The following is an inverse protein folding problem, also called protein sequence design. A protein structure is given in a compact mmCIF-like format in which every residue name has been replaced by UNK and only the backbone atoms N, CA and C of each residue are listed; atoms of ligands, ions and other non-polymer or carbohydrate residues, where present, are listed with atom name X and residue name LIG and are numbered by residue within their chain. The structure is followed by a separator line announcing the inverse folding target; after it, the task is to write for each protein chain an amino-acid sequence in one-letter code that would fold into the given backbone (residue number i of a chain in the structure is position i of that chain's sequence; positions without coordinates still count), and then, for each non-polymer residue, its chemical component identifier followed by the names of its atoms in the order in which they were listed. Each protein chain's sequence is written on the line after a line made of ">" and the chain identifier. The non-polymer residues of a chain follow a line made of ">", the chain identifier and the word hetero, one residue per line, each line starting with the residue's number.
data_IF_946218310580
#
_entry.id   IF_946218310580
#
_cell.length_a   1.000
_cell.length_b   1.000
_cell.length_c   1.000
_cell.angle_alpha   90.00
_cell.angle_beta   90.00
_cell.angle_gamma   90.00
#
_symmetry.space_group_name_H-M   'P 1'
#
loop_
_entity.id
_entity.type
_entity.pdbx_description
1 polymer ?
#
# COMPACT_ATOMS: atom_id res chain seq x y z
N UNK A 1 16.43 -2.22 -9.43
CA UNK A 1 15.22 -1.46 -9.10
C UNK A 1 14.21 -2.41 -9.64
N UNK A 2 13.15 -2.23 -8.57
CA UNK A 2 11.67 -2.57 -9.25
C UNK A 2 11.04 -2.15 -10.00
N UNK A 3 10.50 -2.62 -10.83
CA UNK A 3 9.40 -2.30 -11.69
C UNK A 3 7.67 -2.39 -11.30
N UNK A 4 7.55 -1.38 -10.96
CA UNK A 4 5.95 -0.91 -10.56
C UNK A 4 4.98 -1.76 -11.48
N UNK A 5 5.10 -2.10 -12.85
CA UNK A 5 4.30 -2.49 -13.78
C UNK A 5 4.34 -3.58 -13.47
N UNK A 6 6.04 -4.42 -13.57
CA UNK A 6 6.00 -5.64 -13.77
C UNK A 6 5.58 -6.55 -12.33
N UNK A 7 4.86 -5.65 -11.52
CA UNK A 7 4.54 -6.20 -10.21
C UNK A 7 3.06 -5.88 -10.02
N UNK A 8 2.47 -5.24 -11.32
CA UNK A 8 1.17 -4.98 -11.37
C UNK A 8 0.44 -6.47 -12.34
N UNK A 9 1.59 -6.18 -13.66
CA UNK A 9 0.86 -7.48 -14.22
C UNK A 9 1.12 -8.77 -13.69
N UNK A 10 1.87 -9.25 -12.52
CA UNK A 10 1.97 -10.76 -11.70
C UNK A 10 1.45 -10.66 -10.80
N UNK A 11 0.83 -9.67 -10.15
CA UNK A 11 -0.25 -9.93 -9.22
C UNK A 11 -1.17 -10.53 -9.29
N UNK A 12 -1.57 -11.02 -8.37
CA UNK A 12 -2.73 -11.74 -7.87
C UNK A 12 -3.83 -10.92 -7.33
N UNK A 13 -5.15 -10.13 -7.52
CA UNK A 13 -6.20 -9.45 -6.88
C UNK A 13 -6.92 -10.61 -6.38
N UNK A 14 -7.51 -10.60 -4.97
CA UNK A 14 -8.74 -11.08 -4.18
C UNK A 14 -9.67 -10.10 -3.86
N UNK A 15 -10.68 -10.33 -3.97
CA UNK A 15 -11.93 -9.03 -3.19
C UNK A 15 -12.78 -10.20 -2.43
N UNK A 16 -12.43 -9.82 -1.34
CA UNK A 16 -13.41 -10.37 -0.26
C UNK A 16 -14.37 -9.49 0.23
N UNK A 17 -15.79 -10.16 -0.36
CA UNK A 17 -17.09 -9.52 -0.35
C UNK A 17 -17.98 -10.15 0.74
N UNK A 18 -18.67 -8.98 1.62
CA UNK A 18 -18.89 -9.48 2.86
C UNK A 18 -20.19 -10.79 3.02
N UNK A 19 -19.76 -11.34 3.88
CA UNK A 19 -20.71 -11.91 5.02
C UNK A 19 -21.33 -11.22 5.70
N UNK A 20 -22.66 -11.53 6.44
CA UNK A 20 -23.27 -10.73 7.96
C UNK A 20 -22.28 -10.64 8.92
N UNK A 21 -21.68 -9.46 9.17
CA UNK A 21 -20.97 -9.14 10.51
C UNK A 21 -19.23 -8.94 10.12
N UNK A 22 -19.34 -9.22 8.51
CA UNK A 22 -17.68 -8.60 8.28
C UNK A 22 -17.41 -7.51 8.29
N UNK A 23 -16.22 -6.97 8.59
CA UNK A 23 -15.53 -5.29 8.25
C UNK A 23 -15.09 -5.17 7.11
N UNK A 24 -15.85 -4.17 6.06
CA UNK A 24 -16.15 -3.59 5.04
C UNK A 24 -15.48 -4.34 3.77
N UNK A 25 -15.79 -4.01 2.26
CA UNK A 25 -15.18 -4.80 1.23
C UNK A 25 -13.65 -4.41 1.87
N UNK A 26 -13.19 -6.03 1.55
CA UNK A 26 -11.90 -5.95 1.54
C UNK A 26 -10.83 -6.44 0.68
N UNK A 27 -9.78 -5.68 -0.10
CA UNK A 27 -9.02 -6.02 -1.50
C UNK A 27 -8.24 -7.27 -1.06
N UNK A 28 -7.61 -7.99 -1.48
CA UNK A 28 -5.48 -8.00 -1.07
C UNK A 28 -5.44 -8.41 -2.64
N UNK A 29 -4.32 -7.81 -2.79
CA UNK A 29 -3.31 -8.01 -4.06
C UNK A 29 -1.96 -8.63 -3.66
N UNK A 30 -1.58 -9.82 -4.04
CA UNK A 30 -0.36 -10.57 -3.59
C UNK A 30 0.51 -10.65 -4.68
N UNK A 31 1.68 -11.06 -4.55
CA UNK A 31 2.87 -11.07 -5.83
C UNK A 31 3.08 -12.16 -5.12
N UNK A 32 3.17 -13.42 -6.44
CA UNK A 32 3.35 -14.78 -6.28
C UNK A 32 4.78 -15.04 -6.10
N UNK A 33 5.78 -13.84 -7.20
CA UNK A 33 7.43 -14.49 -6.74
C UNK A 33 7.84 -14.02 -5.16
N UNK A 34 7.00 -12.98 -4.53
CA UNK A 34 7.80 -12.52 -3.20
C UNK A 34 7.06 -12.45 -1.86
N UNK A 35 6.07 -13.59 -2.23
CA UNK A 35 4.87 -13.41 -0.86
C UNK A 35 4.39 -12.17 -0.62
N UNK A 36 4.89 -11.15 -1.08
CA UNK A 36 4.15 -10.23 -0.59
C UNK A 36 3.23 -9.57 -1.06
N UNK A 37 1.84 -9.17 0.07
CA UNK A 37 0.83 -8.73 0.24
C UNK A 37 0.66 -6.90 0.43
N UNK A 38 -0.11 -6.45 -0.30
CA UNK A 38 -1.34 -5.19 0.16
C UNK A 38 -2.58 -5.51 0.37
N UNK A 39 -3.19 -4.78 1.36
CA UNK A 39 -4.43 -4.72 1.25
C UNK A 39 -5.00 -3.35 1.73
N UNK A 40 -6.75 -3.01 0.80
CA UNK A 40 -7.07 -1.78 0.11
C UNK A 40 -8.61 -2.12 0.88
N UNK A 41 -9.13 -1.12 1.22
CA UNK A 41 -10.83 -0.95 0.90
C UNK A 41 -11.08 -0.82 -0.72
N UNK A 42 -10.17 -0.11 -1.63
CA UNK A 42 -10.38 -0.28 -3.18
C UNK A 42 -9.24 -1.06 -3.81
N UNK A 43 -9.42 -1.89 -5.02
CA UNK A 43 -8.41 -2.25 -5.69
C UNK A 43 -6.97 -1.80 -5.75
N UNK A 44 -7.26 -0.17 -5.96
CA UNK A 44 -6.13 0.57 -6.58
C UNK A 44 -5.38 0.68 -4.94
N UNK A 45 -6.03 0.54 -3.65
CA UNK A 45 -4.97 0.58 -2.55
C UNK A 45 -4.49 -0.43 -1.97
N UNK A 46 -5.18 -1.79 -2.18
CA UNK A 46 -4.33 -3.34 -2.22
C UNK A 46 -3.10 -3.15 -3.08
N UNK A 47 -3.45 -2.69 -4.32
CA UNK A 47 -2.31 -2.52 -5.26
C UNK A 47 -0.90 -1.62 -4.77
N UNK A 48 -1.40 -0.30 -4.31
CA UNK A 48 -0.59 0.37 -4.42
C UNK A 48 0.33 -0.11 -2.91
N UNK A 49 -0.57 -0.86 -2.22
CA UNK A 49 0.02 -1.66 -0.76
C UNK A 49 1.08 -2.21 -1.23
N UNK A 50 0.49 -3.01 -2.17
CA UNK A 50 1.78 -4.28 -2.72
C UNK A 50 3.04 -3.75 -3.21
N UNK A 51 2.83 -2.87 -3.90
CA UNK A 51 4.10 -2.11 -4.82
C UNK A 51 5.32 -1.68 -3.51
N UNK A 52 4.43 -1.16 -2.59
CA UNK A 52 5.09 -0.72 -1.85
C UNK A 52 6.04 -1.44 -0.83
N UNK A 53 5.66 -2.91 -0.47
CA UNK A 53 6.26 -3.47 0.28
C UNK A 53 7.16 -3.96 -0.44
N UNK A 54 6.67 -4.55 -1.84
CA UNK A 54 7.99 -5.62 -2.97
C UNK A 54 8.83 -4.37 -2.83
N UNK A 55 8.99 -3.12 -2.79
CA UNK A 55 10.11 -2.03 -3.31
C UNK A 55 11.32 -2.51 -1.90
N UNK A 56 10.23 -2.43 -0.68
CA UNK A 56 11.08 -2.37 0.62
C UNK A 56 11.50 -4.00 0.70
N UNK A 57 10.94 -5.37 0.21
CA UNK A 57 11.27 -6.62 0.44
C UNK A 57 12.98 -6.43 -0.28
N UNK A 58 12.75 -6.27 -2.09
CA UNK A 58 13.74 -6.16 -2.70
C UNK A 58 14.59 -5.14 -2.56
N UNK A 59 14.74 -4.41 -1.79
CA UNK A 59 15.74 -3.22 -0.90
C UNK A 59 16.56 -4.20 0.10
N UNK A 60 16.46 -4.98 0.60
CA UNK A 60 16.69 -6.02 1.62
C UNK A 60 16.69 -5.89 2.75
N UNK A 61 15.77 -4.61 3.22
CA UNK A 61 15.10 -4.57 4.56
C UNK A 61 14.79 -5.52 5.53
N UNK A 62 14.61 -6.53 4.25
CA UNK A 62 14.06 -7.98 5.52
C UNK A 62 13.85 -9.00 4.44
N UNK A 63 14.06 -10.31 5.27
CA UNK A 63 14.18 -11.37 4.08
C UNK A 63 12.80 -11.85 4.28
N UNK A 64 11.64 -11.78 4.99
CA UNK A 64 10.59 -12.13 5.14
C UNK A 64 9.61 -11.65 4.56
N UNK A 65 8.48 -12.19 3.40
CA UNK A 65 7.43 -11.73 2.65
C UNK A 65 6.52 -10.59 3.76
N UNK A 66 6.24 -9.40 3.29
CA UNK A 66 5.58 -8.30 4.10
C UNK A 66 4.36 -8.39 3.71
N UNK A 67 3.16 -7.63 4.36
CA UNK A 67 2.02 -7.29 4.65
C UNK A 67 1.99 -5.89 4.71
N UNK A 68 1.50 -5.29 3.47
CA UNK A 68 1.06 -3.69 4.43
C UNK A 68 -1.03 -3.61 4.50
N UNK A 69 -1.34 -3.24 5.35
CA UNK A 69 -2.61 -3.01 5.61
C UNK A 69 -2.81 -1.37 5.28
N UNK A 70 -4.24 -1.27 5.06
CA UNK A 70 -5.16 0.04 5.22
C UNK A 70 -4.44 1.05 6.04
N UNK A 71 -4.10 1.94 5.52
CA UNK A 71 -3.30 3.56 6.82
C UNK A 71 -3.98 4.36 7.11
N UNK A 72 -4.70 4.94 8.11
CA UNK A 72 -5.70 5.96 8.26
C UNK A 72 -5.77 7.02 6.92
N UNK A 73 -6.50 7.22 6.43
CA UNK A 73 -6.69 8.45 5.03
C UNK A 73 -6.86 9.60 5.88
N UNK A 74 -6.80 10.74 5.45
CA UNK A 74 -6.83 12.00 5.85
C UNK A 74 -7.23 13.03 4.50
N UNK A 75 -8.48 13.39 4.49
CA UNK A 75 -8.46 14.36 3.59
C UNK A 75 -7.99 15.77 3.39
N UNK A 76 -7.45 15.57 2.02
CA UNK A 76 -6.49 16.68 1.44
C UNK A 76 -6.77 18.47 1.63
N UNK A 77 -7.68 18.41 1.87
CA UNK A 77 -8.68 19.79 2.18
C UNK A 77 -8.56 19.53 4.27
N UNK A 78 -8.42 18.72 4.37
CA UNK A 78 -7.73 18.87 5.46
C UNK A 78 -6.38 19.61 6.20
N UNK A 79 -5.54 19.22 5.08
CA UNK A 79 -4.15 19.34 5.00
C UNK A 79 -3.98 21.04 4.96
N UNK A 80 -3.19 22.01 6.17
CA UNK A 80 -3.11 23.49 5.62
C UNK A 80 -2.22 23.58 4.41
N UNK A 81 -2.64 24.74 3.41
CA UNK A 81 -1.78 24.59 2.54
C UNK A 81 -1.28 25.94 2.51
N UNK A 82 -0.30 25.92 3.27
CA UNK A 82 0.75 27.08 4.07
C UNK A 82 1.70 27.18 3.05
N UNK A 83 1.21 28.36 2.12
CA UNK A 83 2.69 28.54 0.70
C UNK A 83 4.40 28.14 1.34
N UNK A 84 4.91 27.68 0.60
CA UNK A 84 6.05 27.81 0.64
C UNK A 84 7.24 26.91 1.55
N UNK A 85 6.65 26.13 2.26
CA UNK A 85 7.94 25.55 3.02
C UNK A 85 7.34 23.79 2.41
N UNK A 86 8.48 23.07 2.15
CA UNK A 86 8.47 21.94 0.74
C UNK A 86 8.19 20.92 1.90
N UNK A 87 7.28 19.85 0.47
CA UNK A 87 6.62 18.29 1.04
C UNK A 87 8.03 17.38 2.08
N UNK A 88 9.14 18.09 1.88
CA UNK A 88 10.13 17.28 2.69
C UNK A 88 10.20 17.64 3.92
N UNK A 89 9.88 19.12 4.82
CA UNK A 89 9.86 19.75 5.74
C UNK A 89 8.87 18.65 7.12
N UNK A 90 7.55 18.54 6.15
CA UNK A 90 6.52 17.24 6.81
C UNK A 90 6.60 15.91 6.95
N UNK A 91 7.54 15.35 6.04
CA UNK A 91 8.03 13.84 6.20
C UNK A 91 8.94 13.88 7.46
N UNK A 92 10.18 14.13 7.64
CA UNK A 92 10.98 14.97 8.61
C UNK A 92 10.39 14.90 10.02
N UNK A 93 9.05 15.56 10.25
CA UNK A 93 8.72 16.04 11.65
C UNK A 93 7.92 15.04 11.95
N UNK A 94 8.11 13.35 11.96
CA UNK A 94 7.01 12.46 11.89
C UNK A 94 8.28 11.59 12.38
N UNK A 95 9.47 12.15 13.08
CA UNK A 95 10.64 11.04 13.42
C UNK A 95 11.09 11.93 14.39
#
# INVERSE_FOLDING_TARGET
>A
MTDPEAIRERAWVEHHGRGPGEPGPLWIAEDPVTGCAGAGAVEAEAMGNLVAVVAEYEAGESEDPMLKTPGPVAPRDGVPTASSSSLLDRVLSVF
#
